data_IF_274385794534
#
_entry.id   IF_274385794534
#
_cell.length_a   1.000
_cell.length_b   1.000
_cell.length_c   1.000
_cell.angle_alpha   90.00
_cell.angle_beta   90.00
_cell.angle_gamma   90.00
#
_symmetry.space_group_name_H-M   'P 1'
#
loop_
_entity.id
_entity.type
_entity.pdbx_description
1 polymer ?
#
# COMPACT_ATOMS: atom_id res chain seq x y z
N UNK A 1 -0.38 -15.53 -22.10
CA UNK A 1 -1.06 -16.88 -20.66
C UNK A 1 -0.72 -17.94 -20.93
N UNK A 2 -1.41 -18.59 -22.13
CA UNK A 2 -1.18 -20.23 -22.11
C UNK A 2 -0.09 -20.42 -22.59
N UNK A 3 0.94 -19.51 -23.44
CA UNK A 3 2.36 -19.79 -23.43
C UNK A 3 3.14 -19.97 -22.38
N UNK A 4 2.45 -19.44 -21.06
CA UNK A 4 3.30 -18.89 -20.26
C UNK A 4 3.31 -20.31 -19.52
N UNK A 5 2.08 -20.86 -19.32
CA UNK A 5 1.37 -21.87 -18.42
C UNK A 5 2.20 -22.92 -19.56
N UNK A 6 2.01 -22.96 -20.62
CA UNK A 6 2.79 -24.62 -21.28
C UNK A 6 4.27 -24.35 -21.09
N UNK A 7 5.11 -23.18 -20.40
CA UNK A 7 6.49 -22.79 -20.15
C UNK A 7 6.70 -22.79 -21.81
N UNK A 8 6.16 -22.33 -23.11
CA UNK A 8 6.69 -22.18 -23.99
C UNK A 8 7.53 -20.53 -24.25
N UNK A 9 7.10 -19.56 -23.45
CA UNK A 9 7.47 -18.35 -23.30
C UNK A 9 8.16 -18.08 -21.93
N UNK A 10 9.82 -17.82 -22.21
CA UNK A 10 10.21 -17.49 -21.10
C UNK A 10 10.43 -16.03 -20.32
N UNK A 11 8.88 -15.86 -19.49
CA UNK A 11 9.44 -14.51 -18.25
C UNK A 11 9.84 -14.73 -17.14
N UNK A 12 10.81 -14.47 -16.99
CA UNK A 12 11.11 -14.78 -15.24
C UNK A 12 10.33 -14.29 -14.38
N UNK A 13 9.83 -13.59 -14.12
CA UNK A 13 8.64 -12.87 -13.29
C UNK A 13 7.45 -14.07 -12.90
N UNK A 14 6.76 -14.00 -14.21
CA UNK A 14 5.80 -14.79 -14.18
C UNK A 14 6.02 -16.49 -13.70
N UNK A 15 7.15 -17.00 -14.28
CA UNK A 15 7.74 -18.37 -14.19
C UNK A 15 8.30 -18.47 -12.73
N UNK A 16 8.72 -17.27 -11.81
CA UNK A 16 9.16 -17.34 -10.56
C UNK A 16 7.40 -17.29 -9.67
N UNK A 17 6.76 -15.99 -10.34
CA UNK A 17 5.18 -16.38 -9.41
C UNK A 17 4.55 -17.97 -9.51
N UNK A 18 4.87 -18.51 -10.54
CA UNK A 18 4.25 -19.35 -10.62
C UNK A 18 4.98 -20.78 -9.61
N UNK A 19 6.38 -20.81 -9.95
CA UNK A 19 7.25 -21.37 -8.57
C UNK A 19 6.57 -21.49 -7.60
N UNK A 20 6.29 -20.10 -6.91
CA UNK A 20 6.00 -19.76 -5.40
C UNK A 20 4.07 -19.98 -5.28
N UNK A 21 3.47 -20.55 -6.27
CA UNK A 21 2.07 -20.90 -6.47
C UNK A 21 1.06 -20.28 -6.86
N UNK A 22 1.79 -18.95 -7.13
CA UNK A 22 0.51 -18.21 -7.92
C UNK A 22 0.19 -18.68 -9.19
N UNK A 23 -1.06 -17.99 -9.44
CA UNK A 23 -1.65 -18.88 -10.40
C UNK A 23 -1.96 -17.92 -11.74
N UNK A 24 -1.93 -18.30 -13.07
CA UNK A 24 -1.77 -17.01 -13.40
C UNK A 24 -3.62 -16.69 -14.29
N UNK A 25 -4.11 -16.07 -14.08
CA UNK A 25 -5.67 -15.73 -13.94
C UNK A 25 -6.27 -14.96 -15.47
N UNK A 26 -5.41 -14.00 -15.76
CA UNK A 26 -6.03 -12.68 -16.27
C UNK A 26 -4.81 -12.18 -17.42
N UNK A 27 -5.07 -11.35 -18.00
CA UNK A 27 -4.27 -10.16 -18.46
C UNK A 27 -4.98 -8.86 -18.88
N UNK A 28 -4.69 -7.86 -17.84
CA UNK A 28 -4.86 -6.60 -17.99
C UNK A 28 -4.15 -6.15 -19.07
N UNK A 29 -4.97 -5.36 -19.59
CA UNK A 29 -4.81 -4.54 -21.03
C UNK A 29 -4.64 -2.85 -20.95
N UNK A 30 -3.82 -2.80 -21.52
CA UNK A 30 -2.97 -1.18 -21.51
C UNK A 30 -3.00 -1.26 -20.02
N UNK A 31 -2.46 -2.01 -18.79
CA UNK A 31 -2.22 -1.80 -17.69
C UNK A 31 -0.88 -0.52 -18.11
N UNK A 32 0.11 -1.15 -18.07
CA UNK A 32 0.95 -0.14 -18.60
C UNK A 32 1.38 0.46 -20.25
N UNK A 33 0.57 1.48 -20.71
CA UNK A 33 0.94 1.80 -22.59
C UNK A 33 1.80 1.45 -22.72
N UNK A 34 3.21 2.07 -21.98
CA UNK A 34 4.52 2.74 -22.09
C UNK A 34 5.74 1.69 -22.17
N UNK A 35 5.40 0.57 -21.76
CA UNK A 35 6.06 -0.78 -21.18
C UNK A 35 5.60 -1.76 -22.65
N UNK A 36 6.78 -1.39 -23.72
CA UNK A 36 7.44 -1.76 -24.99
C UNK A 36 7.63 -3.17 -24.73
N UNK A 37 8.23 -3.88 -23.92
CA UNK A 37 8.43 -5.21 -23.63
C UNK A 37 7.19 -6.28 -23.18
N UNK A 38 6.22 -5.87 -22.92
CA UNK A 38 4.73 -6.30 -22.08
C UNK A 38 3.96 -6.11 -23.33
N UNK A 39 3.95 -5.00 -24.74
CA UNK A 39 2.80 -4.52 -25.10
C UNK A 39 1.98 -4.26 -24.31
N UNK A 40 2.12 -3.18 -23.35
CA UNK A 40 1.25 -2.77 -22.33
C UNK A 40 0.48 -2.82 -21.81
N UNK A 41 0.85 -4.58 -21.72
CA UNK A 41 0.02 -5.44 -20.34
C UNK A 41 0.90 -6.02 -19.88
N UNK A 42 -0.39 -6.49 -18.43
CA UNK A 42 0.17 -7.17 -17.16
C UNK A 42 -0.50 -8.25 -16.95
N UNK A 43 -0.04 -9.66 -16.15
CA UNK A 43 -0.46 -10.75 -16.09
C UNK A 43 -0.95 -10.75 -15.03
N UNK A 44 -2.42 -10.57 -14.38
CA UNK A 44 -3.16 -11.02 -13.28
C UNK A 44 -2.62 -12.45 -12.43
N UNK A 45 -1.84 -12.18 -11.34
CA UNK A 45 -1.64 -13.30 -10.91
C UNK A 45 -2.35 -13.66 -9.54
N UNK A 46 -3.05 -14.99 -9.25
CA UNK A 46 -3.42 -14.59 -7.70
C UNK A 46 -2.33 -16.16 -7.16
N UNK A 47 -2.59 -15.75 -5.76
CA UNK A 47 -2.36 -16.85 -4.94
C UNK A 47 -3.27 -17.15 -4.04
N UNK A 48 -3.62 -18.17 -4.27
CA UNK A 48 -4.64 -19.32 -3.26
C UNK A 48 -3.99 -19.51 -1.81
N UNK A 49 -4.46 -18.49 -0.78
CA UNK A 49 -3.70 -19.54 0.34
C UNK A 49 -4.57 -20.93 0.38
N UNK A 50 -3.54 -21.97 0.42
CA UNK A 50 -4.30 -23.26 0.77
C UNK A 50 -4.88 -23.54 2.30
N UNK A 51 -4.53 -22.47 3.19
CA UNK A 51 -5.50 -22.81 4.40
C UNK A 51 -6.66 -21.92 4.39
N UNK A 52 -6.99 -21.66 3.49
CA UNK A 52 -7.97 -20.71 3.56
C UNK A 52 -9.46 -21.58 3.41
N UNK A 53 -10.21 -21.49 4.07
CA UNK A 53 -11.62 -22.02 3.69
C UNK A 53 -13.30 -21.02 3.65
N UNK A 54 -13.65 -21.31 2.42
CA UNK A 54 -14.35 -19.92 1.77
C UNK A 54 -15.66 -20.06 3.35
N UNK A 55 -15.58 -19.10 3.83
CA UNK A 55 -17.07 -18.86 4.78
C UNK A 55 -18.24 -19.11 3.69
N UNK A 56 -18.99 -20.20 4.25
CA UNK A 56 -20.44 -19.70 4.01
C UNK A 56 -21.04 -18.27 3.42
N UNK A 57 -21.77 -18.28 2.42
CA UNK A 57 -22.13 -17.06 1.78
C UNK A 57 -23.22 -16.63 2.72
N UNK A 58 -23.35 -16.14 3.81
CA UNK A 58 -24.39 -15.61 4.99
C UNK A 58 -23.29 -14.94 5.85
N UNK A 59 -22.84 -13.88 5.68
CA UNK A 59 -23.10 -12.69 6.77
C UNK A 59 -21.98 -12.86 8.16
N UNK A 60 -21.64 -14.20 8.33
CA UNK A 60 -20.85 -14.07 9.44
C UNK A 60 -19.13 -13.70 8.64
N UNK A 61 -18.72 -13.01 9.99
CA UNK A 61 -17.29 -12.65 9.40
C UNK A 61 -16.26 -14.16 9.56
N UNK A 62 -15.15 -14.33 8.69
CA UNK A 62 -14.47 -15.63 8.97
C UNK A 62 -13.77 -15.51 10.39
N UNK A 63 -13.62 -17.09 10.83
CA UNK A 63 -13.08 -17.26 12.20
C UNK A 63 -12.34 -16.14 12.40
N UNK A 64 -12.10 -15.96 13.57
CA UNK A 64 -11.10 -14.56 14.11
C UNK A 64 -9.26 -15.29 13.92
N UNK A 65 -9.55 -16.97 13.58
CA UNK A 65 -7.74 -17.46 13.80
C UNK A 65 -7.73 -17.33 12.18
N UNK A 66 -8.42 -16.19 11.24
CA UNK A 66 -7.89 -16.41 9.74
C UNK A 66 -8.28 -15.12 9.24
N UNK A 67 -7.81 -14.36 9.28
CA UNK A 67 -7.35 -13.02 8.53
C UNK A 67 -6.78 -12.73 7.61
N UNK A 68 -7.37 -11.74 6.32
CA UNK A 68 -7.27 -11.95 4.89
C UNK A 68 -6.49 -10.15 4.79
N UNK A 69 -5.12 -10.36 4.29
CA UNK A 69 -4.55 -9.18 4.14
C UNK A 69 -4.00 -9.10 2.21
N UNK A 70 -4.49 -8.27 2.23
CA UNK A 70 -4.52 -7.58 0.87
C UNK A 70 -3.11 -6.29 0.48
N UNK A 71 -1.98 -6.85 -0.38
CA UNK A 71 -0.71 -6.25 -0.06
C UNK A 71 -0.92 -5.39 -1.34
N UNK A 72 -1.18 -3.86 -1.56
CA UNK A 72 -1.01 -3.07 -2.82
C UNK A 72 0.06 -3.29 -3.49
N UNK A 73 0.44 -3.68 -4.81
CA UNK A 73 1.37 -2.95 -5.48
C UNK A 73 1.30 -1.66 -5.93
N UNK A 74 1.22 -0.36 -5.54
CA UNK A 74 1.59 0.60 -5.93
C UNK A 74 2.46 1.48 -7.00
N UNK A 75 1.65 1.68 -8.05
CA UNK A 75 2.83 2.43 -8.82
C UNK A 75 2.77 4.09 -8.76
N UNK A 76 3.77 4.19 -8.06
CA UNK A 76 4.10 5.64 -8.40
C UNK A 76 4.20 6.36 -9.40
N UNK A 77 3.19 6.99 -10.05
CA UNK A 77 3.11 7.93 -11.06
C UNK A 77 2.80 9.17 -10.61
N UNK A 78 3.52 9.95 -11.62
CA UNK A 78 3.20 11.40 -11.46
C UNK A 78 1.59 11.62 -11.85
N UNK A 79 1.32 12.79 -10.98
CA UNK A 79 -0.84 13.17 -10.77
C UNK A 79 -0.49 14.30 -11.13
N UNK A 80 -1.92 14.97 -11.52
CA UNK A 80 -1.95 15.71 -11.96
C UNK A 80 -2.58 16.89 -11.33
N UNK A 81 -3.26 16.19 -9.68
CA UNK A 81 -3.73 16.56 -8.62
C UNK A 81 -4.29 15.31 -7.39
N UNK A 82 -4.26 16.26 -6.22
CA UNK A 82 -4.72 15.41 -4.71
C UNK A 82 -5.47 14.85 -5.15
N UNK A 83 -6.83 15.27 -6.14
CA UNK A 83 -8.08 14.47 -6.09
C UNK A 83 -8.23 13.04 -7.51
N UNK A 84 -6.63 13.36 -7.79
CA UNK A 84 -6.26 12.49 -8.93
C UNK A 84 -5.89 10.96 -8.06
N UNK A 85 -5.05 11.31 -7.09
CA UNK A 85 -3.95 10.37 -6.22
C UNK A 85 -4.76 9.84 -5.71
N UNK A 86 -5.92 10.76 -4.78
CA UNK A 86 -7.31 10.30 -3.79
C UNK A 86 -8.10 9.39 -4.36
N UNK A 87 -8.27 8.95 -5.53
CA UNK A 87 -9.06 8.49 -6.62
C UNK A 87 -8.22 7.01 -6.73
N UNK A 88 -6.43 6.99 -6.76
CA UNK A 88 -5.91 6.02 -7.14
C UNK A 88 -5.85 5.18 -5.86
N UNK A 89 -6.20 5.60 -4.93
CA UNK A 89 -6.17 4.95 -3.63
C UNK A 89 -6.93 4.36 -3.50
N UNK A 90 -8.33 5.18 -3.21
CA UNK A 90 -9.80 4.55 -3.54
C UNK A 90 -9.69 3.54 -3.98
N UNK A 91 -9.24 3.23 -5.42
CA UNK A 91 -9.49 1.97 -6.37
C UNK A 91 -8.87 0.70 -5.71
N UNK A 92 -7.77 1.11 -4.83
CA UNK A 92 -7.67 -0.10 -3.92
C UNK A 92 -8.14 -0.52 -3.00
N UNK A 93 -8.73 0.54 -2.49
CA UNK A 93 -9.49 0.24 -1.37
C UNK A 93 -10.19 -0.20 -1.65
N UNK A 94 -11.05 -0.33 -2.48
CA UNK A 94 -12.32 -0.38 -2.33
C UNK A 94 -12.19 -2.15 -3.51
N UNK A 95 -11.35 -2.19 -4.27
CA UNK A 95 -11.02 -3.44 -4.73
C UNK A 95 -10.56 -4.85 -3.57
N UNK A 96 -9.98 -4.10 -2.39
CA UNK A 96 -9.47 -5.29 -0.89
C UNK A 96 -10.85 -4.97 -0.25
N UNK A 97 -11.41 -4.15 -0.46
CA UNK A 97 -12.61 -4.31 0.55
C UNK A 97 -14.29 -5.21 -0.45
N UNK A 98 -13.89 -5.30 -1.78
CA UNK A 98 -14.47 -6.22 -2.45
C UNK A 98 -14.45 -7.72 -2.27
N UNK A 99 -12.91 -7.82 -2.41
CA UNK A 99 -12.71 -9.37 -1.88
C UNK A 99 -12.68 -9.63 -0.90
N UNK A 100 -13.16 -9.02 0.56
CA UNK A 100 -13.53 -8.89 1.69
C UNK A 100 -11.96 -8.90 2.53
N UNK A 101 -11.05 -8.04 1.94
CA UNK A 101 -10.08 -8.12 2.94
C UNK A 101 -10.11 -7.77 4.54
N UNK A 102 -9.09 -8.36 5.29
CA UNK A 102 -9.40 -6.91 6.98
C UNK A 102 -8.56 -6.38 6.80
N UNK A 103 -7.32 -6.34 6.12
CA UNK A 103 -6.26 -5.26 5.97
C UNK A 103 -5.80 -5.19 4.10
N UNK A 104 -6.26 -3.84 4.02
CA UNK A 104 -5.46 -3.60 2.89
C UNK A 104 -4.12 -2.74 3.23
N UNK A 105 -2.95 -3.20 2.56
CA UNK A 105 -1.61 -2.54 3.13
C UNK A 105 -0.96 -1.72 1.88
N UNK A 106 -0.52 -0.55 2.25
CA UNK A 106 -0.21 -0.31 1.01
C UNK A 106 1.77 0.02 1.37
N UNK A 107 2.43 0.28 0.20
CA UNK A 107 3.58 0.41 0.23
C UNK A 107 4.03 1.35 1.07
N UNK A 108 5.15 1.48 1.77
CA UNK A 108 6.53 2.44 2.09
C UNK A 108 6.22 3.44 1.16
N UNK A 109 5.89 4.82 1.39
CA UNK A 109 6.59 6.22 0.88
C UNK A 109 5.54 6.44 -0.44
N UNK A 110 4.42 5.40 -0.28
CA UNK A 110 3.50 5.26 -1.56
C UNK A 110 2.94 6.75 -2.61
N UNK A 111 3.23 8.19 -0.98
CA UNK A 111 2.56 9.43 -1.47
C UNK A 111 3.51 10.19 -2.10
N UNK A 112 4.75 9.63 -1.97
CA UNK A 112 5.93 10.14 -3.00
C UNK A 112 5.58 10.90 -4.71
N UNK A 113 4.24 10.08 -5.03
CA UNK A 113 3.62 10.62 -6.36
C UNK A 113 3.07 11.96 -6.19
N UNK A 114 2.89 12.41 -4.95
CA UNK A 114 2.47 13.80 -4.58
C UNK A 114 3.30 15.03 -4.90
N UNK A 115 4.58 14.62 -4.96
CA UNK A 115 5.73 15.62 -5.44
C UNK A 115 5.31 16.12 -7.00
N UNK A 116 4.84 15.05 -7.64
CA UNK A 116 4.45 15.54 -9.10
C UNK A 116 3.77 17.16 -9.25
N UNK A 117 3.32 17.41 -7.49
CA UNK A 117 2.59 18.62 -7.83
C UNK A 117 3.08 19.67 -8.17
N UNK A 118 4.55 19.60 -7.30
CA UNK A 118 5.51 20.77 -7.07
C UNK A 118 5.89 21.51 -8.35
N UNK A 119 5.65 22.32 -8.50
CA UNK A 119 6.11 23.35 -10.24
C UNK A 119 8.22 23.77 -10.23
N UNK A 120 8.28 22.99 -9.21
CA UNK A 120 9.87 23.81 -9.00
C UNK A 120 10.50 22.12 -8.39
N UNK A 121 11.72 22.17 -9.14
CA UNK A 121 12.69 20.93 -8.63
C UNK A 121 13.11 21.26 -7.15
N UNK A 122 12.82 20.40 -6.06
CA UNK A 122 13.39 20.34 -4.73
C UNK A 122 14.67 19.65 -4.64
N UNK A 123 15.34 20.00 -3.78
CA UNK A 123 16.12 19.45 -2.96
C UNK A 123 15.34 17.68 -2.10
N UNK A 124 16.24 16.87 -2.00
CA UNK A 124 15.65 15.81 -1.44
C UNK A 124 15.29 16.42 -0.08
N UNK A 125 15.81 17.09 0.62
CA UNK A 125 15.05 17.84 1.75
C UNK A 125 13.85 18.80 1.52
N UNK A 126 14.00 19.34 0.86
CA UNK A 126 12.19 20.30 0.37
C UNK A 126 11.71 18.89 -0.16
N UNK A 127 11.71 18.01 -0.53
CA UNK A 127 10.76 17.50 -1.14
C UNK A 127 10.16 16.73 0.31
N UNK A 128 11.02 16.18 0.84
CA UNK A 128 10.69 15.41 2.31
C UNK A 128 9.67 16.26 2.60
N UNK A 129 10.06 17.48 3.31
CA UNK A 129 9.28 18.52 3.45
C UNK A 129 8.05 18.86 3.16
N UNK A 130 8.08 19.11 1.80
CA UNK A 130 6.67 19.30 1.19
C UNK A 130 5.67 18.02 1.04
N UNK A 131 6.12 16.65 1.05
CA UNK A 131 5.16 15.47 1.62
C UNK A 131 4.48 15.87 2.47
N UNK A 132 5.50 16.39 3.75
CA UNK A 132 4.66 16.29 5.27
C UNK A 132 3.81 17.41 5.61
N UNK A 133 3.37 18.63 4.47
CA UNK A 133 2.54 19.28 4.48
C UNK A 133 1.03 18.66 3.76
N UNK A 134 1.83 17.28 3.22
CA UNK A 134 0.10 16.39 3.10
C UNK A 134 -0.43 15.41 4.07
N UNK A 135 0.18 15.70 5.50
CA UNK A 135 -0.10 14.82 5.82
C UNK A 135 -1.75 14.96 6.64
N UNK A 136 -1.80 16.38 7.19
CA UNK A 136 -3.38 16.35 7.17
C UNK A 136 -4.61 15.94 6.65
N UNK A 137 -4.44 16.03 5.13
CA UNK A 137 -5.19 15.68 4.40
C UNK A 137 -4.98 14.10 4.28
N UNK A 138 -3.79 13.35 4.18
CA UNK A 138 -3.52 12.20 4.02
C UNK A 138 -4.02 11.46 5.09
N UNK A 139 -4.24 11.92 6.62
CA UNK A 139 -4.87 11.06 7.42
C UNK A 139 -6.34 10.98 7.14
N UNK A 140 -7.23 12.27 7.17
CA UNK A 140 -8.46 12.85 7.04
C UNK A 140 -9.11 11.74 5.81
N UNK A 141 -8.26 11.46 4.93
CA UNK A 141 -8.80 11.09 3.67
C UNK A 141 -8.74 9.29 4.16
N UNK A 142 -7.80 8.93 4.50
CA UNK A 142 -7.58 7.48 4.65
C UNK A 142 -8.06 6.93 5.75
N UNK A 143 -8.42 7.66 6.52
CA UNK A 143 -9.69 7.46 7.74
C UNK A 143 -11.13 7.12 7.17
N UNK A 144 -11.40 8.11 6.66
CA UNK A 144 -12.59 8.34 6.20
C UNK A 144 -12.71 7.06 4.95
N UNK A 145 -11.55 6.68 4.23
CA UNK A 145 -11.81 5.24 3.44
C UNK A 145 -12.07 3.92 4.36
N UNK A 146 -10.88 3.80 5.37
CA UNK A 146 -11.33 2.55 6.29
C UNK A 146 -12.74 2.83 6.63
N UNK A 147 -13.67 3.64 7.27
CA UNK A 147 -14.70 3.52 7.64
C UNK A 147 -15.55 3.19 6.72
N UNK A 148 -15.36 4.33 5.65
CA UNK A 148 -16.81 3.84 4.52
C UNK A 148 -16.41 2.57 3.80
N UNK A 149 -15.43 2.23 3.87
CA UNK A 149 -15.20 0.86 2.69
C UNK A 149 -15.18 -0.65 4.27
N UNK A 150 -15.40 -0.11 5.26
CA UNK A 150 -15.11 -1.21 6.46
C UNK A 150 -14.24 -1.90 5.90
N UNK A 151 -12.70 -1.68 6.42
CA UNK A 151 -11.53 -2.46 6.11
C UNK A 151 -10.34 -1.72 6.95
N UNK A 152 -9.92 -2.40 7.68
CA UNK A 152 -8.68 -1.93 8.43
C UNK A 152 -7.13 -1.47 7.08
N UNK A 153 -6.40 -0.39 7.47
CA UNK A 153 -5.75 0.19 6.29
C UNK A 153 -4.52 0.55 7.31
N UNK A 154 -3.45 -0.58 6.67
CA UNK A 154 -1.97 0.08 6.56
C UNK A 154 -1.77 1.06 5.71
N UNK A 155 -1.49 2.20 6.16
CA UNK A 155 -1.58 3.09 5.36
C UNK A 155 0.23 3.12 4.59
N UNK A 156 0.61 2.30 4.33
CA UNK A 156 2.12 2.58 4.05
C UNK A 156 2.84 3.41 5.06
N UNK A 157 3.69 4.29 4.69
CA UNK A 157 4.18 5.22 5.70
C UNK A 157 4.32 6.66 4.41
N UNK A 158 4.48 7.72 5.59
CA UNK A 158 4.09 8.78 5.23
C UNK A 158 5.35 9.89 6.01
N UNK A 159 6.05 10.61 5.46
CA UNK A 159 7.00 12.02 5.78
C UNK A 159 6.03 12.69 6.94
N UNK A 160 6.33 12.73 8.05
CA UNK A 160 6.14 13.82 8.96
C UNK A 160 6.37 14.65 9.89
N UNK A 161 6.12 15.61 9.99
CA UNK A 161 6.77 16.80 10.80
C UNK A 161 6.34 16.70 12.02
N UNK A 162 7.29 16.96 13.09
CA UNK A 162 6.91 16.75 14.23
C UNK A 162 6.52 18.13 14.90
N UNK A 163 6.11 18.00 16.39
CA UNK A 163 5.99 19.76 16.72
C UNK A 163 7.16 20.38 16.93
N UNK A 164 8.44 19.43 17.24
CA UNK A 164 10.00 20.19 17.31
C UNK A 164 9.99 20.37 15.60
N UNK A 165 9.60 20.19 14.53
CA UNK A 165 9.58 20.69 13.14
C UNK A 165 11.20 19.67 13.30
N UNK A 166 11.46 18.45 13.19
CA UNK A 166 11.68 17.18 12.86
C UNK A 166 10.90 16.26 11.83
N UNK A 167 11.47 15.64 11.03
CA UNK A 167 10.26 14.69 9.99
C UNK A 167 10.95 13.39 10.24
N UNK A 168 10.22 12.21 10.55
CA UNK A 168 10.02 11.06 10.65
C UNK A 168 9.32 10.51 9.14
N UNK A 169 9.38 9.35 9.24
CA UNK A 169 8.70 8.29 8.62
C UNK A 169 7.57 7.65 9.48
N UNK A 170 6.68 7.96 8.83
CA UNK A 170 5.65 7.17 10.04
C UNK A 170 4.91 6.68 9.29
N UNK A 171 4.67 5.33 9.59
CA UNK A 171 3.47 4.60 8.98
C UNK A 171 1.92 4.59 10.09
N UNK A 172 1.11 4.49 9.43
CA UNK A 172 -0.49 4.98 9.75
C UNK A 172 -0.92 3.98 9.44
N UNK A 173 -1.42 3.57 10.80
CA UNK A 173 -2.74 2.09 10.62
C UNK A 173 -4.26 3.05 10.88
N UNK A 174 -5.51 2.64 10.32
CA UNK A 174 -6.20 3.19 9.93
C UNK A 174 -7.54 2.05 10.40
N UNK A 175 -7.97 2.35 11.35
CA UNK A 175 -9.18 0.73 11.77
C UNK A 175 -10.38 1.01 11.27
N UNK A 176 -10.87 0.01 10.72
CA UNK A 176 -12.26 0.08 10.57
C UNK A 176 -13.46 0.68 11.35
N UNK A 177 -12.87 1.27 12.68
CA UNK A 177 -13.70 1.31 13.57
C UNK A 177 -13.67 3.12 13.59
N UNK A 178 -12.77 4.15 13.22
CA UNK A 178 -12.44 5.05 12.75
C UNK A 178 -11.21 6.02 13.23
N UNK A 179 -10.60 4.36 14.82
CA UNK A 179 -9.15 5.12 15.15
C UNK A 179 -7.80 4.83 13.78
N UNK A 180 -7.08 5.62 14.65
CA UNK A 180 -5.95 6.17 13.90
C UNK A 180 -4.92 5.73 14.99
N UNK A 181 -3.74 5.05 14.16
CA UNK A 181 -2.37 4.36 14.90
C UNK A 181 -1.52 5.04 14.56
N UNK A 182 -0.46 5.43 14.80
CA UNK A 182 0.97 5.63 13.99
C UNK A 182 2.10 5.31 14.91
N UNK A 183 2.62 4.38 13.81
CA UNK A 183 4.49 4.15 13.79
C UNK A 183 5.49 4.92 13.17
N UNK A 184 6.68 5.06 14.04
CA UNK A 184 7.64 5.90 13.49
C UNK A 184 8.65 4.78 13.10
N UNK A 185 9.25 4.92 11.93
CA UNK A 185 10.29 3.85 11.64
C UNK A 185 11.22 4.43 12.26
N UNK A 186 12.27 3.27 13.44
CA UNK A 186 12.81 3.49 14.48
C UNK A 186 14.40 2.95 13.62
N UNK A 187 14.79 2.39 12.78
CA UNK A 187 15.46 2.64 11.98
C UNK A 187 15.52 3.09 10.30
N UNK A 188 15.81 4.26 10.29
CA UNK A 188 16.12 5.10 9.17
C UNK A 188 17.27 4.57 8.33
N UNK A 189 16.94 4.32 7.11
CA UNK A 189 18.39 4.04 6.24
C UNK A 189 19.02 4.87 6.36
N UNK A 190 20.62 4.73 6.11
CA UNK A 190 21.40 5.61 5.60
C UNK A 190 21.04 7.00 4.64
N UNK A 191 20.31 6.38 3.29
CA UNK A 191 20.31 7.34 2.57
C UNK A 191 19.19 8.34 3.08
N UNK A 192 18.42 7.87 3.97
CA UNK A 192 17.48 8.87 4.89
C UNK A 192 17.79 9.38 5.37
N UNK A 193 18.66 9.14 6.57
CA UNK A 193 19.03 9.82 7.48
C UNK A 193 20.37 11.00 6.67
N UNK A 194 20.82 11.11 5.67
CA UNK A 194 21.92 11.55 5.17
C UNK A 194 20.92 12.37 4.05
N UNK A 195 20.43 11.86 2.97
CA UNK A 195 19.94 12.99 2.40
C UNK A 195 18.45 13.86 2.72
N UNK A 196 17.39 13.21 3.41
CA UNK A 196 16.10 13.25 3.98
C UNK A 196 15.89 13.93 5.02
N UNK A 197 17.29 14.05 5.59
CA UNK A 197 17.33 14.05 7.42
C UNK A 197 16.16 13.43 8.11
N UNK A 198 15.54 12.23 8.01
CA UNK A 198 14.53 11.65 8.93
C UNK A 198 15.19 10.94 9.75
N UNK A 199 14.13 11.36 10.92
CA UNK A 199 14.62 11.02 12.30
C UNK A 199 14.12 9.24 12.54
N UNK A 200 14.59 8.37 13.46
CA UNK A 200 13.97 7.29 13.97
C UNK A 200 13.43 7.38 15.21
N UNK A 201 12.52 7.07 15.58
CA UNK A 201 11.72 7.12 16.30
C UNK A 201 12.02 5.76 17.73
N UNK A 202 11.69 5.69 18.52
CA UNK A 202 12.37 5.04 19.78
C UNK A 202 11.51 3.71 20.13
N UNK A 203 10.06 3.31 19.80
CA UNK A 203 9.17 2.35 20.38
C UNK A 203 9.08 1.74 19.46
N UNK A 204 8.46 0.52 19.34
CA UNK A 204 7.55 -0.24 18.31
C UNK A 204 5.79 -0.76 19.25
N UNK A 205 5.04 -0.42 19.06
CA UNK A 205 3.96 -0.40 19.64
C UNK A 205 2.84 -1.30 18.92
N UNK A 206 2.33 -2.45 19.87
CA UNK A 206 1.09 -3.20 19.25
C UNK A 206 -0.66 -2.18 19.27
N UNK A 207 -0.74 -2.91 18.05
CA UNK A 207 -1.91 -1.65 17.69
C UNK A 207 -3.06 -2.82 17.49
N UNK A 208 -3.97 -2.51 18.91
CA UNK A 208 -4.98 -3.50 18.83
C UNK A 208 -6.10 -3.58 17.79
N UNK A 209 -5.89 -4.44 17.28
CA UNK A 209 -6.91 -4.61 16.14
C UNK A 209 -8.22 -5.62 16.64
N UNK A 210 -9.51 -5.87 15.74
CA UNK A 210 -10.76 -6.26 15.55
C UNK A 210 -10.53 -7.82 15.01
N UNK A 211 -8.83 -7.44 14.54
CA UNK A 211 -8.34 -9.26 13.71
C UNK A 211 -7.07 -9.68 15.02
N UNK A 212 -7.39 -8.97 15.94
CA UNK A 212 -5.91 -9.29 16.98
C UNK A 212 -5.35 -8.50 16.72
N UNK A 213 -3.69 -7.98 17.69
CA UNK A 213 -2.93 -7.15 17.44
C UNK A 213 -1.86 -6.99 16.59
N UNK A 214 -1.44 -6.09 15.47
CA UNK A 214 -0.80 -5.91 14.62
C UNK A 214 0.73 -5.29 15.16
N UNK A 215 1.59 -5.35 14.45
CA UNK A 215 3.11 -4.56 14.66
C UNK A 215 3.20 -4.08 13.28
N UNK A 216 3.61 -2.51 13.19
CA UNK A 216 4.40 -2.09 12.17
C UNK A 216 5.39 -1.74 12.19
N UNK A 217 6.39 -2.29 11.35
CA UNK A 217 7.94 -1.85 11.61
C UNK A 217 8.81 -1.32 10.38
#
# INVERSE_FOLDING_TARGET
LAAIEAREVKDSVSNFQMRMGFEPVGVLKNYYPEDTDSLGHASLMVWRNPKFVEAPSGGKRPDPQTVRVAAVQFMARAVESTREFERNVEYFVDVCSDYRADFCVFPEMFTVALLSLEKRRLSPQESIAALSRHTPRFLEFMSQLAVRYNINIVGGSHPTETDDGEIQNVAYVFLRDGSVHAQEKIHPTPNERFWWNIKGGDFVHAIPTDCGPIGVL
#
